data_IF_052127957735
#
_entry.id   IF_052127957735
#
_cell.length_a   1.000
_cell.length_b   1.000
_cell.length_c   1.000
_cell.angle_alpha   90.00
_cell.angle_beta   90.00
_cell.angle_gamma   90.00
#
_symmetry.space_group_name_H-M   'P 1'
#
loop_
_entity.id
_entity.type
_entity.pdbx_description
1 polymer ?
#
# COMPACT_ATOMS: atom_id res chain seq x y z
N UNK A 1 0.24 -12.48 -9.86
CA UNK A 1 0.94 -11.06 -9.67
C UNK A 1 1.04 -11.18 -7.76
N UNK A 2 2.51 -11.30 -7.60
CA UNK A 2 2.90 -10.86 -6.06
C UNK A 2 2.81 -9.55 -5.91
N UNK A 3 2.43 -8.87 -5.07
CA UNK A 3 2.77 -7.87 -4.79
C UNK A 3 3.18 -7.49 -3.38
N UNK A 4 3.92 -7.36 -3.12
CA UNK A 4 5.20 -6.44 -1.68
C UNK A 4 5.17 -5.33 -1.61
N UNK A 5 4.63 -4.81 -0.56
CA UNK A 5 4.33 -3.59 0.18
C UNK A 5 5.02 -2.99 1.59
N UNK A 6 6.18 -2.55 1.62
CA UNK A 6 6.68 -2.35 2.81
C UNK A 6 6.42 -1.34 4.08
N UNK A 7 6.37 -0.53 4.64
CA UNK A 7 5.97 0.29 5.43
C UNK A 7 6.39 1.79 5.16
N UNK A 8 5.18 2.41 4.96
CA UNK A 8 5.53 3.75 4.16
C UNK A 8 5.76 4.37 5.34
N UNK A 9 6.62 5.74 5.63
CA UNK A 9 6.62 6.81 6.85
C UNK A 9 5.56 7.69 6.89
N UNK A 10 4.72 8.12 6.26
CA UNK A 10 3.47 8.53 6.22
C UNK A 10 2.62 8.19 4.92
N UNK A 11 1.59 7.18 5.18
CA UNK A 11 0.73 6.59 4.21
C UNK A 11 -0.32 7.31 4.05
N UNK A 12 -1.05 8.61 5.13
CA UNK A 12 -1.85 9.67 5.30
C UNK A 12 -1.48 10.34 4.15
N UNK A 13 -0.44 10.89 4.13
CA UNK A 13 0.23 12.21 3.57
C UNK A 13 0.42 11.79 2.06
N UNK A 14 0.74 10.96 1.79
CA UNK A 14 1.15 9.56 0.67
C UNK A 14 0.33 8.84 0.25
N UNK A 15 -0.69 8.84 -0.74
CA UNK A 15 -1.59 8.10 -1.18
C UNK A 15 -1.34 8.09 -3.12
N UNK A 16 -0.57 8.56 -3.55
CA UNK A 16 -0.08 8.38 -4.51
C UNK A 16 0.01 7.27 -5.25
N UNK A 17 0.14 5.78 -4.94
CA UNK A 17 0.23 5.07 -5.45
C UNK A 17 -1.43 4.26 -5.64
N UNK A 18 -2.47 4.70 -4.50
CA UNK A 18 -3.86 4.05 -4.58
C UNK A 18 -4.38 5.16 -5.31
N UNK A 19 -3.64 6.78 -5.62
CA UNK A 19 -4.47 7.34 -6.70
C UNK A 19 -4.32 6.82 -8.17
N UNK A 20 -2.96 6.30 -8.56
CA UNK A 20 -2.82 6.07 -9.89
C UNK A 20 -3.15 4.82 -10.11
N UNK A 21 -3.48 3.89 -9.29
CA UNK A 21 -3.35 2.65 -9.58
C UNK A 21 -4.70 2.17 -10.73
N UNK A 22 -4.93 1.48 -11.92
CA UNK A 22 -5.97 1.54 -12.39
C UNK A 22 -6.87 0.54 -12.24
N UNK A 23 -6.45 -0.61 -11.52
CA UNK A 23 -7.41 -1.94 -10.83
C UNK A 23 -7.60 -1.34 -9.77
N UNK A 24 -7.51 -0.41 -8.97
CA UNK A 24 -7.73 0.45 -7.88
C UNK A 24 -7.92 -1.07 -6.61
N UNK A 25 -6.44 -1.92 -6.77
CA UNK A 25 -6.02 -2.62 -5.89
C UNK A 25 -5.51 -2.17 -4.90
N UNK A 26 -5.01 -1.01 -4.79
CA UNK A 26 -4.13 -0.68 -3.52
C UNK A 26 -4.85 0.29 -2.48
N UNK A 27 -5.23 0.07 -1.57
CA UNK A 27 -5.97 0.89 -0.47
C UNK A 27 -5.07 1.30 0.99
N UNK A 28 -5.65 2.65 1.47
CA UNK A 28 -5.38 2.91 2.83
C UNK A 28 -5.99 2.33 3.92
N UNK A 29 -5.82 1.41 4.45
CA UNK A 29 -5.89 0.81 5.37
C UNK A 29 -5.26 0.55 7.13
N UNK A 30 -6.13 0.85 7.99
CA UNK A 30 -5.80 1.21 9.08
C UNK A 30 -5.50 0.00 9.74
N UNK A 31 -4.38 -0.38 10.67
CA UNK A 31 -3.54 -0.72 11.33
C UNK A 31 -3.49 -0.65 12.71
N UNK A 32 -5.10 -1.41 13.13
CA UNK A 32 -4.86 -1.53 15.17
C UNK A 32 -3.64 -1.96 16.00
N UNK A 33 -3.08 -1.32 16.59
CA UNK A 33 -2.03 -1.91 16.94
C UNK A 33 -2.29 -2.00 18.81
N UNK A 34 -2.26 -2.44 19.79
CA UNK A 34 -2.93 -2.88 21.03
C UNK A 34 -1.37 -3.50 21.65
N UNK A 35 -1.05 -2.31 22.74
CA UNK A 35 0.43 -2.75 23.34
C UNK A 35 -0.15 -1.91 24.83
N UNK A 36 -0.26 -2.99 26.08
CA UNK A 36 -0.43 -2.66 27.66
C UNK A 36 -1.65 -1.56 27.71
N UNK A 37 -2.71 -2.19 27.27
CA UNK A 37 -3.82 -1.09 27.42
C UNK A 37 -3.85 0.05 26.42
N UNK A 38 -3.07 0.49 25.81
CA UNK A 38 -3.64 1.48 24.83
C UNK A 38 -3.32 1.03 23.36
N UNK A 39 -4.42 1.39 22.58
CA UNK A 39 -4.57 1.74 21.49
C UNK A 39 -4.16 2.96 20.46
N UNK A 40 -3.31 2.69 19.81
CA UNK A 40 -2.82 3.10 18.44
C UNK A 40 -3.49 2.45 17.23
N UNK A 41 -4.36 3.57 16.36
CA UNK A 41 -4.38 3.75 15.09
C UNK A 41 -3.14 3.74 14.60
N UNK A 42 -2.64 3.05 13.87
CA UNK A 42 -1.28 3.02 12.45
C UNK A 42 -2.19 2.93 11.23
N UNK A 43 -0.94 3.63 10.27
CA UNK A 43 -2.06 3.37 8.75
C UNK A 43 -0.73 2.73 7.89
N UNK A 44 -1.32 2.02 6.62
CA UNK A 44 -0.75 1.33 5.91
C UNK A 44 -1.07 1.29 4.54
N UNK A 45 -0.61 1.22 3.81
CA UNK A 45 -0.56 0.70 1.98
C UNK A 45 -1.19 -0.83 2.15
N UNK A 46 -2.31 -1.21 1.87
CA UNK A 46 -2.63 -2.96 1.31
C UNK A 46 -3.08 -3.08 -0.10
N UNK A 47 -2.69 -4.05 -0.88
CA UNK A 47 -2.94 -4.62 -1.45
C UNK A 47 -4.26 -5.49 -1.67
N UNK A 48 -5.44 -5.35 -1.65
CA UNK A 48 -6.67 -6.22 -2.44
C UNK A 48 -6.50 -6.38 -3.95
N UNK A 49 -7.63 -7.52 -3.98
CA UNK A 49 -8.05 -8.16 -4.76
C UNK A 49 -6.51 -8.47 -5.76
N UNK A 50 -5.85 -8.69 -5.53
CA UNK A 50 -4.34 -8.58 -6.41
C UNK A 50 -4.15 -9.54 -7.68
N UNK A 51 -5.11 -10.36 -7.95
CA UNK A 51 -5.54 -10.71 -9.34
C UNK A 51 -6.18 -9.79 -10.45
N UNK A 52 -6.54 -8.87 -10.15
CA UNK A 52 -7.14 -7.86 -10.86
C UNK A 52 -5.62 -7.41 -11.06
N UNK A 53 -4.59 -7.39 -10.48
CA UNK A 53 -3.40 -6.86 -11.18
C UNK A 53 -2.84 -7.12 -12.33
N UNK A 54 -2.57 -5.98 -13.46
CA UNK A 54 -1.78 -6.33 -14.96
C UNK A 54 -0.78 -6.21 -14.85
N UNK A 55 -0.12 -5.87 -14.06
CA UNK A 55 1.50 -5.49 -13.82
C UNK A 55 1.92 -4.07 -14.24
N UNK A 56 0.89 -3.23 -14.95
CA UNK A 56 1.62 -2.17 -15.38
C UNK A 56 2.54 -0.79 -14.69
N UNK A 57 3.06 -1.36 -13.62
CA UNK A 57 4.17 -1.08 -13.03
C UNK A 57 3.66 0.54 -12.06
N UNK A 58 3.16 1.29 -12.53
CA UNK A 58 2.23 2.40 -12.00
C UNK A 58 2.51 3.33 -11.23
N UNK A 59 2.08 2.13 -9.82
CA UNK A 59 2.45 2.22 -8.15
C UNK A 59 4.01 2.35 -7.96
N UNK A 60 4.79 1.40 -8.36
CA UNK A 60 6.47 1.46 -8.47
C UNK A 60 6.98 2.47 -8.44
N UNK A 61 6.44 3.11 -10.16
CA UNK A 61 6.98 4.30 -10.79
C UNK A 61 6.84 5.92 -9.81
N UNK A 62 5.30 5.91 -9.20
CA UNK A 62 5.16 6.83 -8.46
C UNK A 62 5.54 6.90 -6.54
N UNK A 63 6.48 5.56 -6.56
CA UNK A 63 6.56 5.79 -5.06
C UNK A 63 8.07 6.40 -5.10
N UNK A 64 7.89 7.50 -4.32
CA UNK A 64 9.50 8.01 -4.36
C UNK A 64 10.22 7.23 -3.23
N UNK A 65 9.47 6.76 -2.29
CA UNK A 65 10.22 5.56 -0.96
C UNK A 65 10.64 4.07 -1.61
N UNK A 66 10.39 4.43 -2.56
CA UNK A 66 10.53 2.47 -3.56
C UNK A 66 9.89 1.20 -2.93
N UNK A 67 8.88 1.58 -1.67
CA UNK A 67 8.41 0.96 -1.10
C UNK A 67 7.47 -0.32 -1.70
N UNK A 68 6.89 -0.44 -2.95
CA UNK A 68 6.17 -1.19 -3.46
C UNK A 68 7.06 -1.96 -4.87
N UNK A 69 6.79 -3.52 -4.93
CA UNK A 69 7.33 -4.07 -5.46
C UNK A 69 6.27 -5.47 -6.47
N UNK A 70 6.25 -5.72 -7.45
CA UNK A 70 6.23 -6.57 -8.17
C UNK A 70 6.77 -7.52 -8.77
N UNK A 71 5.87 -8.53 -8.30
CA UNK A 71 6.59 -9.92 -8.92
C UNK A 71 5.63 -11.04 -9.90
N UNK A 72 6.46 -11.44 -11.00
CA UNK A 72 5.74 -12.68 -11.79
C UNK A 72 5.05 -13.37 -11.02
#
# INVERSE_FOLDING_TARGET
MKIRIESCNDPKKCVKCVQICPGKILVLAPKIVINKNKQKTKWKIKALFTDLCDGCMKCVNVCYENRIKIEL
#
